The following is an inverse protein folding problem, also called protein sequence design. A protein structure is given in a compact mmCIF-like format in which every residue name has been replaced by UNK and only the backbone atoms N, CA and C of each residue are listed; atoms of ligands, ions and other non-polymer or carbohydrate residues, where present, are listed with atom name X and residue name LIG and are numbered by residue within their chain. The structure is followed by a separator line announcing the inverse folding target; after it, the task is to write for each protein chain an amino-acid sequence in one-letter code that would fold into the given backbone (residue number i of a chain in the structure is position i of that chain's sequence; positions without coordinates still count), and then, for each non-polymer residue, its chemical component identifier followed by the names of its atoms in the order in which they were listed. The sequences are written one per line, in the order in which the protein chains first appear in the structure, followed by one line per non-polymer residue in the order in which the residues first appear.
data_IF_327375113659
#
_entry.id   IF_327375113659
#
_cell.length_a   1.000
_cell.length_b   1.000
_cell.length_c   1.000
_cell.angle_alpha   90.00
_cell.angle_beta   90.00
_cell.angle_gamma   90.00
#
_symmetry.space_group_name_H-M   'P 1'
#
loop_
_entity.id
_entity.type
_entity.pdbx_description
1 polymer ?
#
# COMPACT_ATOMS: atom_id res chain seq x y z
N UNK A 1 5.20 -16.28 16.18
CA UNK A 1 5.28 -16.28 15.02
C UNK A 1 4.91 -16.80 14.03
N UNK A 2 4.12 -16.48 13.11
CA UNK A 2 3.36 -17.36 12.01
C UNK A 2 3.50 -18.84 12.25
N UNK A 3 3.01 -19.51 12.36
CA UNK A 3 3.51 -21.28 12.36
C UNK A 3 2.90 -22.11 11.35
N UNK A 4 2.01 -21.50 10.48
CA UNK A 4 2.29 -21.69 9.02
C UNK A 4 1.48 -20.75 8.08
N UNK A 5 2.13 -20.55 6.93
CA UNK A 5 1.88 -19.52 6.19
C UNK A 5 0.73 -20.06 5.47
N UNK A 6 0.04 -19.54 4.85
CA UNK A 6 -0.70 -19.03 4.07
C UNK A 6 -0.42 -19.69 2.76
N UNK A 7 -1.31 -20.77 1.91
CA UNK A 7 -0.58 -20.76 0.68
C UNK A 7 -1.98 -20.43 -0.23
N UNK A 8 -1.91 -19.88 -1.14
CA UNK A 8 -2.61 -19.46 -2.13
C UNK A 8 -3.45 -20.65 -2.92
N UNK A 9 -4.66 -20.60 -2.86
CA UNK A 9 -5.43 -21.75 -3.76
C UNK A 9 -5.21 -21.34 -5.09
N UNK A 10 -4.70 -21.93 -6.34
CA UNK A 10 -4.62 -21.32 -7.54
C UNK A 10 -5.45 -21.44 -8.52
N UNK A 11 -7.04 -22.40 -8.18
CA UNK A 11 -8.10 -21.80 -8.36
C UNK A 11 -9.36 -20.65 -8.20
N UNK A 12 -8.74 -20.36 -7.22
CA UNK A 12 -9.71 -18.78 -6.27
C UNK A 12 -8.52 -18.17 -7.00
N UNK A 13 -9.25 -17.03 -7.76
CA UNK A 13 -8.53 -15.93 -8.16
C UNK A 13 -9.79 -14.72 -8.16
N UNK A 14 -9.52 -13.30 -7.99
CA UNK A 14 -10.21 -12.04 -7.66
C UNK A 14 -9.55 -11.36 -8.87
N UNK A 15 -10.05 -10.41 -8.87
CA UNK A 15 -9.75 -9.32 -10.01
C UNK A 15 -10.27 -8.13 -9.57
N UNK A 16 -9.22 -7.12 -9.41
CA UNK A 16 -9.50 -5.59 -9.05
C UNK A 16 -8.73 -4.43 -10.09
N UNK A 17 -9.19 -3.49 -10.70
CA UNK A 17 -8.56 -2.65 -11.84
C UNK A 17 -7.16 -3.70 -12.75
N UNK A 18 -7.77 -4.41 -13.33
CA UNK A 18 -7.20 -5.32 -14.11
C UNK A 18 -6.52 -6.55 -13.58
N UNK A 19 -6.01 -6.18 -12.65
CA UNK A 19 -4.87 -7.35 -11.71
C UNK A 19 -5.53 -8.41 -11.10
N UNK A 20 -5.03 -9.48 -10.80
CA UNK A 20 -5.84 -10.75 -10.28
C UNK A 20 -4.90 -10.64 -8.46
N UNK A 21 -5.78 -11.34 -7.61
CA UNK A 21 -5.59 -11.36 -6.40
C UNK A 21 -6.31 -12.58 -5.93
N UNK A 22 -5.45 -13.29 -5.04
CA UNK A 22 -5.46 -14.50 -4.68
C UNK A 22 -6.36 -14.58 -3.54
N UNK A 23 -6.68 -13.61 -2.66
CA UNK A 23 -7.85 -13.30 -1.62
C UNK A 23 -7.75 -11.94 -2.11
N UNK A 24 -9.65 -12.06 -1.41
CA UNK A 24 -9.85 -10.17 -1.79
C UNK A 24 -9.89 -9.04 -0.31
N UNK A 25 -8.87 -9.32 0.46
CA UNK A 25 -8.61 -8.69 1.42
C UNK A 25 -7.37 -8.76 2.02
N UNK A 26 -7.12 -7.81 2.84
CA UNK A 26 -5.96 -7.56 3.55
C UNK A 26 -6.50 -6.04 4.85
N UNK A 27 -4.97 -5.75 4.96
CA UNK A 27 -4.90 -4.57 5.90
C UNK A 27 -5.51 -3.30 5.20
N UNK A 28 -6.19 -2.85 5.83
CA UNK A 28 -6.33 -1.09 5.97
C UNK A 28 -5.03 -0.24 6.35
N UNK A 29 -5.15 1.00 5.94
CA UNK A 29 -4.14 2.09 6.21
C UNK A 29 -3.82 2.27 7.59
N UNK A 30 -2.77 2.08 8.46
CA UNK A 30 -2.42 2.08 9.64
C UNK A 30 -0.82 2.01 9.62
N UNK A 31 -0.18 2.04 10.89
CA UNK A 31 1.17 1.71 11.49
C UNK A 31 1.95 0.59 11.21
N UNK A 32 1.02 -0.36 11.19
CA UNK A 32 1.03 -1.85 10.23
C UNK A 32 1.04 -1.73 8.75
N UNK A 33 0.91 -0.75 8.15
CA UNK A 33 1.21 -0.79 6.71
C UNK A 33 2.49 0.13 6.13
N UNK A 34 2.94 0.52 7.04
CA UNK A 34 3.99 1.57 7.18
C UNK A 34 5.39 0.99 6.75
N UNK A 35 5.29 -0.36 7.37
CA UNK A 35 7.06 -0.85 7.00
C UNK A 35 6.88 -2.16 6.16
N UNK A 36 7.73 -2.29 5.47
CA UNK A 36 8.19 -3.69 4.74
C UNK A 36 8.10 -4.78 5.61
N UNK A 37 8.76 -4.91 7.25
CA UNK A 37 8.32 -6.12 7.92
C UNK A 37 7.13 -6.86 8.40
N UNK A 38 6.34 -5.38 8.37
CA UNK A 38 4.67 -5.61 9.08
C UNK A 38 3.46 -5.78 7.74
N UNK A 39 4.39 -5.38 6.48
CA UNK A 39 3.65 -6.02 4.95
C UNK A 39 3.83 -7.52 4.92
N UNK A 40 5.25 -7.64 4.68
CA UNK A 40 5.34 -8.94 5.06
C UNK A 40 5.08 -9.98 5.50
N UNK A 41 4.59 -9.66 7.08
CA UNK A 41 4.41 -10.53 7.77
C UNK A 41 2.89 -10.66 7.46
N UNK A 42 1.95 -9.27 6.98
CA UNK A 42 0.80 -9.98 6.63
C UNK A 42 0.37 -10.37 5.50
N UNK A 43 1.21 -10.32 4.43
CA UNK A 43 1.57 -11.25 3.11
C UNK A 43 1.12 -12.80 3.31
N UNK A 44 2.19 -13.05 4.71
CA UNK A 44 2.23 -13.88 4.77
C UNK A 44 1.28 -14.91 5.54
N UNK A 45 0.31 -13.91 6.62
CA UNK A 45 -0.72 -14.57 7.09
C UNK A 45 -1.94 -14.34 6.01
N UNK A 46 -2.11 -14.37 4.60
CA UNK A 46 -2.94 -14.26 3.93
C UNK A 46 -3.71 -13.21 3.26
N UNK A 47 -2.89 -11.87 3.69
CA UNK A 47 -3.11 -10.71 3.09
C UNK A 47 -2.83 -10.56 1.42
N UNK A 48 -3.73 -10.48 0.80
CA UNK A 48 -3.66 -9.88 -0.94
C UNK A 48 -3.78 -8.53 -1.69
N UNK A 49 -4.55 -7.93 -0.85
CA UNK A 49 -4.70 -6.75 -1.04
C UNK A 49 -4.49 -5.72 0.36
N UNK A 50 -3.53 -4.81 0.40
CA UNK A 50 -2.48 -3.49 1.06
C UNK A 50 -3.24 -2.20 0.71
N UNK A 51 -3.97 -1.76 1.78
CA UNK A 51 -3.86 0.17 1.60
C UNK A 51 -2.64 0.19 2.39
N UNK A 52 -1.76 1.05 1.64
CA UNK A 52 -0.75 1.32 2.25
C UNK A 52 -0.85 2.56 3.14
N UNK A 53 -0.11 2.91 4.27
CA UNK A 53 -0.07 3.89 5.32
C UNK A 53 -0.46 5.45 4.79
N UNK A 54 -1.29 5.81 4.91
CA UNK A 54 -1.44 7.00 4.61
C UNK A 54 -0.48 8.27 4.16
N UNK A 55 -0.17 8.81 3.24
CA UNK A 55 0.67 9.96 2.63
C UNK A 55 -0.06 11.40 2.71
N UNK A 56 0.84 12.46 3.24
CA UNK A 56 0.24 13.54 2.97
C UNK A 56 1.61 14.52 3.44
N UNK A 57 1.40 15.98 2.92
CA UNK A 57 2.34 16.82 3.07
C UNK A 57 2.71 17.22 4.24
N UNK A 58 2.15 16.65 5.73
CA UNK A 58 3.05 17.09 6.72
C UNK A 58 3.35 15.49 6.52
N UNK A 59 4.46 15.03 7.10
CA UNK A 59 5.55 13.81 7.47
C UNK A 59 6.89 14.03 8.33
N UNK A 60 6.87 12.48 8.67
CA UNK A 60 8.19 12.89 9.85
C UNK A 60 8.23 14.01 10.80
N UNK A 61 8.89 14.57 11.06
CA UNK A 61 8.66 15.18 12.03
C UNK A 61 7.68 16.47 12.21
N UNK A 62 7.03 16.86 11.19
CA UNK A 62 5.92 17.87 11.49
C UNK A 62 4.58 16.97 11.77
N UNK A 63 4.45 15.83 12.19
CA UNK A 63 3.56 15.12 12.54
C UNK A 63 3.21 14.91 14.22
N UNK A 64 2.71 15.79 14.87
CA UNK A 64 2.58 15.99 16.30
C UNK A 64 2.26 14.59 17.30
N UNK A 65 2.73 13.55 16.71
CA UNK A 65 1.94 12.52 17.66
C UNK A 65 3.26 11.83 18.76
N UNK A 66 3.23 10.55 19.57
CA UNK A 66 4.01 10.07 20.21
C UNK A 66 4.44 9.03 19.42
N UNK A 67 5.58 8.66 19.43
CA UNK A 67 6.55 7.64 18.34
C UNK A 67 7.12 6.45 19.00
N UNK A 68 7.25 5.47 18.44
CA UNK A 68 6.38 5.02 17.49
C UNK A 68 4.70 5.49 17.42
N UNK A 69 3.89 5.62 16.65
CA UNK A 69 2.58 5.61 15.92
C UNK A 69 1.82 4.81 16.63
N UNK A 70 2.41 3.56 17.06
CA UNK A 70 1.40 3.26 18.21
C UNK A 70 2.03 2.88 19.38
N UNK A 71 0.95 3.06 20.54
CA UNK A 71 1.13 3.03 21.97
C UNK A 71 0.00 2.79 22.27
N UNK A 72 0.29 1.64 23.14
CA UNK A 72 -0.94 0.20 23.28
C UNK A 72 -0.46 0.48 25.06
N UNK A 73 -0.93 1.43 25.50
CA UNK A 73 -1.09 1.39 26.97
C UNK A 73 -2.34 0.89 27.98
N UNK A 74 -3.63 0.61 27.10
CA UNK A 74 -4.48 0.21 27.35
C UNK A 74 -5.17 -0.44 25.81
N UNK A 75 -6.50 -0.77 25.94
CA UNK A 75 -7.30 -0.85 24.74
C UNK A 75 -6.99 -0.12 23.31
N UNK A 76 -6.71 1.39 23.75
CA UNK A 76 -6.80 2.75 22.65
C UNK A 76 -4.91 2.39 22.63
N UNK A 77 -4.80 3.01 21.45
CA UNK A 77 -3.87 2.98 20.91
C UNK A 77 -3.42 4.62 19.72
N UNK A 78 -2.54 4.95 19.55
CA UNK A 78 -2.06 6.47 19.36
C UNK A 78 -1.84 5.35 17.74
N UNK A 79 -2.94 6.65 16.68
CA UNK A 79 -3.04 6.11 15.43
C UNK A 79 -3.31 7.39 14.64
N UNK A 80 -2.30 8.14 14.22
CA UNK A 80 -1.83 8.84 13.10
C UNK A 80 -2.68 8.59 12.16
N UNK A 81 -3.54 9.16 10.80
CA UNK A 81 -4.10 8.51 9.60
C UNK A 81 -2.95 9.05 8.63
N UNK A 82 -1.54 10.00 8.61
CA UNK A 82 -0.61 9.30 7.66
C UNK A 82 0.70 8.56 8.24
N UNK A 83 1.26 8.53 7.66
CA UNK A 83 2.86 7.47 8.13
C UNK A 83 4.00 8.64 8.57
N UNK A 84 4.62 8.23 9.82
CA UNK A 84 5.21 9.04 10.69
C UNK A 84 6.69 9.16 10.23
N UNK A 85 6.97 8.49 9.08
CA UNK A 85 8.02 8.55 8.10
C UNK A 85 8.16 9.27 7.14
N UNK A 86 9.07 10.32 6.92
CA UNK A 86 9.26 11.04 6.19
C UNK A 86 8.58 10.24 4.39
N UNK A 87 8.06 11.06 3.72
CA UNK A 87 7.10 10.47 2.20
C UNK A 87 8.32 9.73 0.91
N UNK A 88 9.52 10.22 1.26
CA UNK A 88 10.80 9.18 0.43
C UNK A 88 11.00 7.81 1.25
N UNK A 89 11.42 8.12 2.39
CA UNK A 89 11.33 6.68 3.19
C UNK A 89 10.16 5.75 3.13
N UNK A 90 9.06 6.40 2.92
CA UNK A 90 7.82 5.25 2.93
C UNK A 90 7.49 5.04 1.78
N UNK A 91 7.89 5.45 0.52
CA UNK A 91 8.48 4.74 -0.50
C UNK A 91 9.14 4.17 -0.68
N UNK A 92 9.85 3.90 -0.05
CA UNK A 92 11.35 2.86 -0.06
C UNK A 92 10.95 1.79 0.61
N UNK A 93 10.38 1.99 1.65
CA UNK A 93 9.37 0.61 2.37
C UNK A 93 8.72 0.20 1.65
N UNK A 94 8.10 0.92 1.17
CA UNK A 94 6.61 -0.10 -0.19
C UNK A 94 7.49 -0.70 -1.36
N UNK A 95 8.73 -0.21 -1.69
CA UNK A 95 8.93 -0.67 -2.53
C UNK A 95 9.48 -1.73 -2.18
N UNK A 96 10.66 -2.04 -1.28
CA UNK A 96 11.26 -3.18 -0.54
C UNK A 96 10.19 -4.12 -0.60
N UNK A 97 9.17 -3.80 0.09
CA UNK A 97 7.77 -4.74 0.03
C UNK A 97 7.53 -5.33 -0.76
N UNK A 98 7.28 -4.88 -1.79
CA UNK A 98 7.00 -5.52 -3.41
C UNK A 98 7.88 -6.00 -3.97
N UNK A 99 8.68 -6.11 -3.69
CA UNK A 99 10.50 -7.26 -4.22
C UNK A 99 10.04 -8.16 -3.17
N UNK A 100 9.74 -8.02 -1.63
CA UNK A 100 10.10 -9.14 -0.67
C UNK A 100 8.83 -9.85 -0.35
N UNK A 101 7.67 -9.28 -0.69
CA UNK A 101 6.65 -10.42 -1.08
C UNK A 101 6.49 -11.08 -2.51
N UNK A 102 6.80 -11.07 -3.82
CA UNK A 102 7.29 -11.36 -5.01
C UNK A 102 8.09 -12.32 -4.55
N UNK A 103 9.19 -12.01 -3.67
CA UNK A 103 10.20 -13.14 -3.62
C UNK A 103 9.78 -14.41 -2.83
N UNK A 104 8.89 -14.12 -2.29
CA UNK A 104 8.84 -15.13 -0.81
C UNK A 104 7.02 -15.84 -1.44
N UNK A 105 6.75 -15.12 -2.14
CA UNK A 105 5.62 -16.13 -2.80
C UNK A 105 6.69 -17.38 -3.85
N UNK A 106 7.25 -17.19 -4.33
CA UNK A 106 8.37 -17.41 -5.66
C UNK A 106 8.69 -18.48 -4.60
N UNK A 107 9.61 -18.11 -3.80
CA UNK A 107 10.66 -18.96 -2.92
C UNK A 107 10.28 -20.37 -2.04
N UNK A 108 9.43 -19.84 -1.07
CA UNK A 108 8.18 -20.17 -0.19
C UNK A 108 7.13 -20.81 -1.00
N UNK A 109 6.30 -21.07 -2.05
CA UNK A 109 5.39 -21.52 -3.11
C UNK A 109 4.06 -20.79 -2.37
N UNK A 110 4.06 -19.55 -1.44
CA UNK A 110 3.05 -18.82 -0.59
C UNK A 110 1.74 -18.49 -2.24
N UNK A 111 1.54 -18.24 -3.44
CA UNK A 111 1.27 -18.34 -4.61
C UNK A 111 2.01 -17.61 -5.68
N UNK A 112 1.31 -16.81 -6.81
CA UNK A 112 1.84 -16.55 -7.56
C UNK A 112 3.00 -14.75 -7.17
N UNK A 113 4.03 -14.66 -8.01
CA UNK A 113 4.59 -13.27 -7.62
C UNK A 113 3.48 -12.38 -8.13
N UNK A 114 2.77 -12.55 -8.78
CA UNK A 114 1.60 -11.25 -9.02
C UNK A 114 0.44 -11.49 -8.26
N UNK A 115 0.13 -11.98 -7.25
CA UNK A 115 -1.11 -12.46 -6.91
C UNK A 115 -1.46 -11.72 -5.66
N UNK A 116 -1.08 -10.08 -5.62
CA UNK A 116 -1.46 -9.74 -4.84
C UNK A 116 -1.41 -8.14 -5.06
N UNK A 117 -1.91 -6.94 -4.19
CA UNK A 117 -1.84 -5.75 -5.48
C UNK A 117 -1.50 -5.07 -3.77
N UNK A 118 -0.87 -3.90 -4.49
CA UNK A 118 -0.94 -2.20 -3.23
C UNK A 118 -1.45 -1.45 -3.29
N UNK A 119 -2.61 -0.70 -2.77
CA UNK A 119 -3.27 0.61 -2.78
C UNK A 119 -2.99 1.18 -2.04
N UNK A 120 -2.23 2.65 -2.73
CA UNK A 120 -1.56 3.92 -2.40
C UNK A 120 -2.67 4.43 -1.31
N UNK A 121 -2.45 5.06 -0.53
CA UNK A 121 -3.27 6.03 0.41
C UNK A 121 -2.92 7.68 0.42
N UNK A 122 -3.52 8.30 0.25
CA UNK A 122 -3.50 9.84 0.28
C UNK A 122 -4.32 10.59 0.65
N UNK A 123 -4.17 11.50 1.41
CA UNK A 123 -4.80 12.48 2.64
C UNK A 123 -4.51 13.62 1.52
N UNK A 124 -5.13 15.23 3.49
CA UNK A 124 -5.15 16.09 3.16
C UNK A 124 -5.92 17.09 1.78
N UNK A 125 -5.65 18.46 1.80
CA UNK A 125 -6.82 19.15 0.79
C UNK A 125 -6.12 18.83 -1.05
N UNK A 126 -6.46 19.13 -1.80
CA UNK A 126 -5.93 19.17 -2.96
C UNK A 126 -4.67 19.86 -3.18
N UNK A 127 -4.99 21.12 -2.50
CA UNK A 127 -3.41 21.82 -2.97
C UNK A 127 -2.40 21.10 -1.83
N UNK A 128 -2.81 20.38 -0.80
CA UNK A 128 -1.84 19.42 -0.20
C UNK A 128 -1.12 18.34 -1.09
N UNK A 129 -2.47 17.51 -1.67
CA UNK A 129 -1.93 16.42 -2.60
C UNK A 129 -1.09 16.75 -4.09
N UNK A 130 -1.40 17.90 -4.53
CA UNK A 130 -0.71 18.49 -5.33
C UNK A 130 0.85 19.31 -5.41
N UNK A 131 1.18 18.97 -4.13
CA UNK A 131 2.91 19.39 -3.58
C UNK A 131 3.54 18.52 -4.47
N UNK A 132 4.79 19.09 -4.77
CA UNK A 132 6.10 18.05 -5.61
C UNK A 132 6.26 16.95 -4.95
N UNK A 133 6.25 16.73 -3.22
CA UNK A 133 6.74 15.61 -2.55
C UNK A 133 5.48 14.59 -3.06
N UNK A 134 3.94 14.68 -3.01
CA UNK A 134 3.30 13.94 -2.51
C UNK A 134 2.78 13.37 -4.46
N UNK A 135 3.32 14.35 -5.47
CA UNK A 135 3.35 14.51 -6.72
C UNK A 135 4.23 13.08 -7.45
N UNK A 136 5.52 13.52 -6.77
CA UNK A 136 6.77 12.27 -6.88
C UNK A 136 6.40 11.06 -6.01
N UNK A 137 5.53 10.57 -5.25
CA UNK A 137 5.40 9.64 -4.63
C UNK A 137 4.20 9.04 -5.29
N UNK A 138 3.65 9.83 -6.03
CA UNK A 138 1.87 8.64 -6.82
C UNK A 138 3.07 8.26 -8.29
N UNK A 139 3.65 9.40 -8.66
CA UNK A 139 4.04 8.80 -10.18
C UNK A 139 5.02 7.78 -9.80
N UNK A 140 5.74 7.94 -8.33
CA UNK A 140 7.26 6.86 -8.48
C UNK A 140 6.71 5.60 -7.82
N UNK A 141 5.31 5.62 -7.60
CA UNK A 141 4.63 3.91 -6.97
C UNK A 141 3.51 3.66 -8.68
N UNK A 142 3.74 4.18 -9.41
CA UNK A 142 3.11 4.40 -10.78
C UNK A 142 4.25 3.23 -11.55
N UNK A 143 5.36 3.88 -11.46
CA UNK A 143 6.77 3.93 -12.16
C UNK A 143 7.57 3.91 -11.08
N UNK A 144 8.40 2.71 -10.71
CA UNK A 144 9.64 2.89 -10.03
C UNK A 144 10.86 2.46 -10.63
N UNK A 145 10.82 2.73 -11.83
CA UNK A 145 12.04 2.30 -13.03
C UNK A 145 13.35 2.90 -12.71
N UNK A 146 12.88 4.45 -12.15
CA UNK A 146 14.01 5.07 -12.10
C UNK A 146 14.63 5.45 -10.59
N UNK A 147 14.11 4.70 -9.99
CA UNK A 147 14.00 5.02 -8.29
C UNK A 147 15.42 4.17 -8.24
N UNK A 148 16.32 4.45 -7.31
CA UNK A 148 17.58 4.34 -6.63
C UNK A 148 16.83 2.81 -5.93
N UNK A 149 15.93 2.98 -4.89
CA UNK A 149 15.69 1.65 -3.85
C UNK A 149 15.07 0.70 -5.09
N UNK A 150 14.37 0.71 -6.12
CA UNK A 150 14.09 -0.27 -6.93
C UNK A 150 15.31 -1.08 -7.53
N UNK A 151 15.43 -0.03 -8.12
CA UNK A 151 17.30 -0.84 -8.90
C UNK A 151 18.52 -1.70 -7.77
N UNK A 152 18.51 -0.84 -6.71
CA UNK A 152 19.47 -1.42 -5.51
C UNK A 152 18.60 -2.88 -4.70
N UNK A 153 17.28 -2.72 -4.57
CA UNK A 153 16.83 -4.35 -4.21
C UNK A 153 16.90 -5.18 -5.90
N UNK A 154 16.63 -4.80 -6.87
CA UNK A 154 16.81 -5.62 -8.16
C UNK A 154 18.26 -6.26 -8.25
N UNK A 155 18.94 -5.09 -7.78
CA UNK A 155 20.94 -5.54 -8.16
C UNK A 155 21.02 -6.70 -6.78
N UNK A 156 20.43 -5.98 -5.70
CA UNK A 156 20.66 -7.20 -4.72
C UNK A 156 20.48 -8.26 -5.03
N UNK A 157 19.32 -8.80 -5.34
CA UNK A 157 18.68 -9.95 -5.46
C UNK A 157 19.45 -10.62 -6.84
N UNK A 158 19.89 -10.01 -7.82
CA UNK A 158 20.63 -10.79 -8.72
C UNK A 158 22.23 -11.20 -8.25
N UNK A 159 22.97 -10.61 -7.25
CA UNK A 159 23.54 -10.45 -7.04
C UNK A 159 24.02 -11.86 -5.54
N UNK A 160 22.97 -12.31 -5.17
CA UNK A 160 22.80 -12.95 -4.00
C UNK A 160 21.49 -14.28 -4.52
N UNK A 161 21.58 -14.39 -6.03
CA UNK A 161 20.33 -15.46 -6.08
C UNK A 161 21.46 -16.93 -5.59
N UNK A 162 22.32 -17.28 -5.22
CA UNK A 162 22.84 -18.25 -4.43
C UNK A 162 22.33 -18.78 -2.92
N UNK A 163 21.38 -17.76 -2.71
CA UNK A 163 20.87 -17.65 -1.49
C UNK A 163 19.56 -17.96 -1.70
N UNK A 164 19.06 -18.56 -2.81
CA UNK A 164 17.66 -18.91 -2.97
C UNK A 164 17.44 -20.23 -3.48
N UNK A 165 16.54 -21.01 -3.64
CA UNK A 165 16.51 -22.52 -3.91
C UNK A 165 15.55 -22.29 -5.39
N UNK A 166 14.28 -21.48 -5.69
CA UNK A 166 13.44 -21.55 -6.59
C UNK A 166 13.29 -19.95 -7.16
N UNK A 167 13.77 -19.11 -6.62
CA UNK A 167 13.89 -17.80 -7.27
C UNK A 167 14.98 -17.73 -8.42
N UNK A 168 14.73 -17.01 -9.45
CA UNK A 168 15.80 -17.40 -10.66
C UNK A 168 15.78 -15.55 -11.31
N UNK A 169 17.27 -15.43 -11.82
CA UNK A 169 17.52 -14.48 -12.61
C UNK A 169 16.22 -13.79 -13.24
N UNK A 170 15.44 -14.90 -13.92
CA UNK A 170 14.16 -14.16 -15.01
C UNK A 170 13.11 -13.47 -13.97
N UNK A 171 12.81 -14.27 -12.71
CA UNK A 171 11.91 -13.88 -11.69
C UNK A 171 12.00 -12.52 -11.47
N UNK A 172 13.34 -12.12 -11.32
CA UNK A 172 14.04 -11.05 -10.90
C UNK A 172 13.74 -10.14 -11.98
N UNK A 173 14.19 -10.42 -13.29
CA UNK A 173 13.87 -9.26 -13.83
C UNK A 173 12.53 -8.97 -14.99
N UNK A 174 11.57 -10.27 -13.99
CA UNK A 174 10.26 -9.72 -14.29
C UNK A 174 9.51 -9.10 -13.38
N UNK A 175 10.01 -8.70 -12.67
CA UNK A 175 9.57 -7.76 -11.28
C UNK A 175 9.08 -6.09 -12.15
N UNK A 176 7.85 -6.22 -12.22
CA UNK A 176 7.35 -4.77 -12.61
C UNK A 176 7.92 -3.49 -11.45
N UNK A 177 8.11 -2.63 -12.29
CA UNK A 177 8.06 -1.43 -11.57
C UNK A 177 6.94 -0.53 -11.47
N UNK A 178 5.62 -0.82 -12.28
CA UNK A 178 4.76 -0.53 -11.79
C UNK A 178 4.08 -1.56 -10.11
N UNK A 179 4.47 -0.99 -8.92
CA UNK A 179 4.16 -0.59 -7.76
C UNK A 179 2.76 -0.92 -7.58
N UNK A 180 2.00 0.09 -8.38
CA UNK A 180 0.60 0.23 -7.65
C UNK A 180 -0.20 1.13 -8.91
N UNK A 181 -1.02 0.88 -9.26
CA UNK A 181 -2.31 1.30 -10.02
C UNK A 181 -3.20 1.92 -9.23
N UNK A 182 -3.43 2.28 -8.43
CA UNK A 182 -4.66 2.28 -7.47
C UNK A 182 -3.98 3.06 -6.49
N UNK A 183 -5.30 4.03 -5.62
CA UNK A 183 -5.43 4.56 -4.71
C UNK A 183 -6.36 4.77 -4.22
N UNK A 184 -6.34 5.12 -2.57
CA UNK A 184 -7.17 5.64 -1.52
C UNK A 184 -7.26 7.03 -1.22
N UNK A 185 -8.55 7.51 -1.49
CA UNK A 185 -8.75 9.18 -1.03
C UNK A 185 -8.90 8.68 0.59
N UNK A 186 -8.16 9.42 1.56
CA UNK A 186 -8.49 9.19 2.85
C UNK A 186 -8.60 10.68 4.06
N UNK A 187 -10.09 10.85 3.23
CA UNK A 187 -9.93 12.71 3.74
C UNK A 187 -11.62 13.10 4.44
N UNK A 188 -11.18 12.17 5.16
CA UNK A 188 -12.62 11.62 6.29
C UNK A 188 -12.72 13.03 7.47
N UNK A 189 -11.56 13.34 7.80
CA UNK A 189 -11.74 14.30 9.04
C UNK A 189 -11.54 15.61 8.71
N UNK A 190 -12.78 16.00 7.84
CA UNK A 190 -13.32 17.71 8.13
C UNK A 190 -13.37 18.29 6.58
N UNK A 191 -12.90 17.26 5.32
CA UNK A 191 -12.70 17.28 4.13
C UNK A 191 -14.42 17.57 3.59
N UNK A 192 -14.82 18.57 2.77
CA UNK A 192 -15.96 19.27 2.29
C UNK A 192 -15.88 18.38 1.35
N UNK A 193 -17.43 17.86 1.06
CA UNK A 193 -17.62 16.98 -0.51
C UNK A 193 -17.05 17.49 -1.69
N UNK A 194 -17.47 18.19 -1.67
CA UNK A 194 -17.03 19.45 -2.95
C UNK A 194 -15.29 19.37 -3.06
N UNK A 195 -14.68 18.96 -1.70
CA UNK A 195 -13.30 18.93 -1.82
C UNK A 195 -12.96 17.63 -2.28
N UNK A 196 -13.26 16.67 -1.71
CA UNK A 196 -13.24 15.31 -2.30
C UNK A 196 -13.48 15.10 -3.77
N UNK A 197 -14.70 15.90 -4.26
CA UNK A 197 -14.96 15.72 -5.87
C UNK A 197 -14.08 15.78 -6.43
N UNK A 198 -13.13 17.27 -5.84
CA UNK A 198 -11.73 17.73 -7.02
C UNK A 198 -10.60 17.02 -6.56
N UNK A 199 -10.59 15.97 -5.81
CA UNK A 199 -9.59 15.57 -5.53
C UNK A 199 -9.46 14.06 -5.83
N UNK A 200 -10.68 13.99 -6.01
CA UNK A 200 -11.04 12.39 -6.67
C UNK A 200 -11.18 12.31 -8.08
N UNK A 201 -11.46 13.73 -9.36
CA UNK A 201 -11.62 14.47 -10.34
C UNK A 201 -9.87 14.26 -10.67
N UNK A 202 -9.12 14.95 -9.78
CA UNK A 202 -7.90 15.04 -9.69
C UNK A 202 -6.72 13.84 -9.94
N UNK A 203 -7.02 12.87 -9.38
CA UNK A 203 -6.90 11.43 -9.08
C UNK A 203 -7.14 10.93 -10.56
N UNK A 204 -8.06 10.99 -10.73
CA UNK A 204 -8.78 10.36 -11.89
C UNK A 204 -8.56 10.28 -13.26
N UNK A 205 -8.45 12.15 -13.33
CA UNK A 205 -8.24 12.63 -14.53
C UNK A 205 -7.37 13.01 -15.39
N UNK A 206 -6.36 13.41 -14.12
CA UNK A 206 -4.72 14.01 -14.43
C UNK A 206 -3.94 12.80 -13.70
N UNK A 207 -4.19 12.13 -12.56
CA UNK A 207 -3.16 11.09 -12.66
C UNK A 207 -2.94 10.00 -13.05
N UNK A 208 -4.76 9.68 -13.53
CA UNK A 208 -4.61 8.18 -14.21
C UNK A 208 -4.71 6.91 -13.28
N UNK A 209 -5.05 7.15 -12.04
CA UNK A 209 -4.87 6.30 -11.25
C UNK A 209 -6.50 5.71 -10.58
N UNK A 210 -6.57 4.29 -10.64
CA UNK A 210 -7.69 4.30 -10.08
C UNK A 210 -8.34 4.23 -8.52
N UNK A 211 -9.43 5.07 -8.36
CA UNK A 211 -9.22 5.74 -6.78
C UNK A 211 -10.44 4.94 -5.75
N UNK A 212 -10.38 4.87 -5.02
CA UNK A 212 -11.34 4.78 -3.67
C UNK A 212 -11.26 5.74 -3.21
N UNK A 213 -12.74 6.55 -2.57
CA UNK A 213 -13.05 6.90 -1.71
C UNK A 213 -13.63 6.35 -0.03
N UNK A 214 -12.61 6.50 0.25
CA UNK A 214 -12.89 5.93 1.95
C UNK A 214 -14.28 6.99 2.69
N UNK A 215 -14.97 6.24 2.90
CA UNK A 215 -16.53 6.19 3.49
C UNK A 215 -16.57 5.86 4.74
N UNK A 216 -17.64 6.37 5.81
CA UNK A 216 -18.13 6.08 7.02
C UNK A 216 -19.64 5.86 6.74
N UNK A 217 -20.17 4.94 6.00
CA UNK A 217 -21.76 5.22 5.35
C UNK A 217 -22.42 4.45 6.96
N UNK A 218 -21.64 3.79 8.00
CA UNK A 218 -22.25 2.73 9.06
C UNK A 218 -22.38 3.73 9.96
N UNK A 219 -21.72 5.26 10.26
CA UNK A 219 -21.64 6.13 11.23
C UNK A 219 -23.32 6.59 11.57
N UNK A 220 -24.36 6.47 10.84
CA UNK A 220 -25.61 6.67 11.11
C UNK A 220 -26.84 5.69 10.86
N UNK A 221 -25.80 4.44 10.97
CA UNK A 221 -26.65 3.15 11.21
C UNK A 221 -26.98 2.64 9.29
N UNK A 222 -27.44 1.24 10.01
CA UNK A 222 -27.49 0.52 8.49
C UNK A 222 -28.30 0.69 7.64
N UNK A 223 -29.36 1.38 8.19
CA UNK A 223 -30.94 1.21 7.57
C UNK A 223 -30.58 2.56 6.66
N UNK A 224 -30.14 3.90 7.18
CA UNK A 224 -29.78 4.65 6.36
C UNK A 224 -28.50 4.97 5.56
N UNK A 225 -27.77 3.85 5.39
CA UNK A 225 -26.74 3.56 4.65
C UNK A 225 -27.44 2.37 3.51
N UNK A 226 -28.37 1.60 3.79
CA UNK A 226 -28.96 1.07 2.93
C UNK A 226 -29.79 1.78 1.93
N UNK A 227 -30.15 3.35 2.49
CA UNK A 227 -30.78 3.89 1.33
C UNK A 227 -30.11 4.90 0.75
N UNK A 228 -28.81 4.91 0.84
CA UNK A 228 -28.08 5.64 0.08
C UNK A 228 -27.18 5.12 -1.38
N UNK A 229 -27.19 3.69 -0.63
CA UNK A 229 -26.31 2.29 -1.68
C UNK A 229 -27.39 2.33 -3.07
#
# INVERSE_FOLDING_TARGET
GIKRPFIADPDKTYEIFGRKLETPFGPAAGPHTQLTQNIVASYVAGSRFFELKTVQKLDGEDLPVAKPCIKADDECYNCEWSTELYVPQAFDEYVKAWFACKVLAKEYGLGAMDGFQFNMSVGYDLDGIKTEKIDKFIEGMKDASAAPVFNECRQWLLDHLDRFEKVTKEDVESISPEVCNCITLSTLHGCPPQEIERIARYLIEEKKVHTFIKCNPTLLGYEYARKIM
#
